data_IF_095170991004
#
_entry.id   IF_095170991004
#
_cell.length_a   1.000
_cell.length_b   1.000
_cell.length_c   1.000
_cell.angle_alpha   90.00
_cell.angle_beta   90.00
_cell.angle_gamma   90.00
#
_symmetry.space_group_name_H-M   'P 1'
#
loop_
_entity.id
_entity.type
_entity.pdbx_description
1 polymer ?
#
# COMPACT_ATOMS: atom_id res chain seq x y z
N UNK A 1 -15.30 10.44 -2.46
CA UNK A 1 -15.50 12.05 -2.54
C UNK A 1 -14.72 12.35 -2.65
N UNK A 2 -13.29 12.05 -1.83
CA UNK A 2 -11.94 13.13 -2.17
C UNK A 2 -11.32 12.98 -3.51
N UNK A 3 -11.27 11.81 -4.16
CA UNK A 3 -10.93 11.96 -5.34
C UNK A 3 -11.78 12.12 -6.55
N UNK A 4 -13.02 12.82 -6.29
CA UNK A 4 -13.88 13.31 -6.85
C UNK A 4 -13.94 14.63 -6.86
N UNK A 5 -13.23 15.50 -5.45
CA UNK A 5 -12.91 17.07 -4.92
C UNK A 5 -11.64 17.55 -5.71
N UNK A 6 -10.61 16.23 -5.59
CA UNK A 6 -9.25 17.07 -5.68
C UNK A 6 -8.65 16.69 -7.77
N UNK A 7 -9.34 15.15 -7.65
CA UNK A 7 -9.47 14.73 -9.05
C UNK A 7 -10.28 14.68 -10.12
N UNK A 8 -11.21 15.37 -10.20
CA UNK A 8 -12.65 15.32 -11.06
C UNK A 8 -12.75 14.62 -12.54
N UNK A 9 -11.33 14.53 -12.97
CA UNK A 9 -11.31 13.99 -14.35
C UNK A 9 -10.59 12.50 -14.31
N UNK A 10 -10.13 12.11 -13.28
CA UNK A 10 -9.91 10.99 -12.82
C UNK A 10 -11.35 10.20 -12.32
N UNK A 11 -11.91 11.11 -11.26
CA UNK A 11 -13.17 10.22 -11.07
C UNK A 11 -14.04 9.68 -11.94
N UNK A 12 -14.06 10.76 -12.97
CA UNK A 12 -15.17 10.47 -14.07
C UNK A 12 -14.30 9.24 -14.86
N UNK A 13 -13.05 9.33 -15.37
CA UNK A 13 -12.50 8.49 -16.47
C UNK A 13 -12.73 6.97 -15.10
N UNK A 14 -13.00 6.67 -14.09
CA UNK A 14 -13.10 5.44 -13.73
C UNK A 14 -13.86 5.51 -13.72
N UNK A 15 -15.60 5.91 -13.16
CA UNK A 15 -16.88 5.40 -13.49
C UNK A 15 -17.35 5.84 -15.38
N UNK A 16 -16.76 5.72 -16.14
CA UNK A 16 -16.72 5.84 -16.99
C UNK A 16 -16.49 4.17 -17.94
N UNK A 17 -15.26 3.75 -17.41
CA UNK A 17 -14.70 2.63 -17.52
C UNK A 17 -15.37 1.12 -16.90
N UNK A 18 -15.51 1.61 -15.65
CA UNK A 18 -16.40 1.04 -14.59
C UNK A 18 -17.66 0.43 -15.47
N UNK A 19 -18.55 1.28 -16.37
CA UNK A 19 -19.53 1.33 -16.64
C UNK A 19 -19.59 1.00 -18.18
N UNK A 20 -18.52 1.06 -18.53
CA UNK A 20 -18.34 0.08 -19.71
C UNK A 20 -17.86 -1.25 -19.96
N UNK A 21 -17.06 -1.79 -19.01
CA UNK A 21 -16.99 -2.99 -18.42
C UNK A 21 -18.06 -3.21 -17.92
N UNK A 22 -18.95 -3.07 -17.06
CA UNK A 22 -20.14 -3.87 -16.99
C UNK A 22 -21.18 -4.10 -17.75
N UNK A 23 -21.74 -3.10 -18.70
CA UNK A 23 -22.02 -3.45 -19.97
C UNK A 23 -21.21 -4.15 -20.76
N UNK A 24 -19.84 -4.55 -20.68
CA UNK A 24 -19.63 -5.61 -21.62
C UNK A 24 -19.58 -7.00 -20.77
N UNK A 25 -20.26 -7.45 -19.51
CA UNK A 25 -20.65 -8.15 -19.18
C UNK A 25 -19.26 -8.60 -18.28
N UNK A 26 -18.17 -8.06 -18.09
CA UNK A 26 -16.88 -8.14 -17.52
C UNK A 26 -17.04 -9.00 -15.70
N UNK A 27 -16.73 -9.68 -15.43
CA UNK A 27 -16.57 -10.36 -14.39
C UNK A 27 -15.87 -9.16 -12.66
N UNK A 28 -16.72 -8.76 -11.64
CA UNK A 28 -16.34 -7.97 -11.24
C UNK A 28 -14.62 -8.26 -10.72
N UNK A 29 -14.21 -9.04 -10.67
CA UNK A 29 -12.46 -9.14 -10.48
C UNK A 29 -11.74 -8.28 -11.09
N UNK A 30 -11.98 -8.58 -12.90
CA UNK A 30 -11.51 -7.65 -13.55
C UNK A 30 -11.69 -6.00 -13.70
N UNK A 31 -13.12 -6.27 -13.47
CA UNK A 31 -13.33 -4.18 -12.76
C UNK A 31 -12.20 -3.72 -11.78
N UNK A 32 -12.38 -4.42 -11.00
CA UNK A 32 -10.99 -3.98 -9.44
C UNK A 32 -9.34 -4.11 -10.24
N UNK A 33 -9.37 -5.54 -10.56
CA UNK A 33 -7.92 -5.13 -11.48
C UNK A 33 -8.00 -4.27 -12.13
N UNK A 34 -8.81 -3.32 -13.05
CA UNK A 34 -8.66 -2.41 -13.94
C UNK A 34 -8.64 -1.34 -13.16
N UNK A 35 -9.38 -0.97 -12.25
CA UNK A 35 -9.75 0.68 -11.09
C UNK A 35 -8.38 0.60 -10.28
N UNK A 36 -8.39 -0.50 -9.09
CA UNK A 36 -7.78 -0.81 -8.07
C UNK A 36 -6.10 0.12 -8.43
N UNK A 37 -5.78 -0.36 -9.50
CA UNK A 37 -4.08 0.71 -9.98
C UNK A 37 -3.85 1.96 -10.00
N UNK A 38 -5.25 2.28 -10.62
CA UNK A 38 -5.06 4.07 -10.83
C UNK A 38 -5.71 4.47 -9.42
N UNK A 39 -6.14 3.91 -8.81
CA UNK A 39 -6.57 4.83 -7.22
C UNK A 39 -5.44 4.54 -6.44
N UNK A 40 -4.35 3.51 -6.48
CA UNK A 40 -3.49 3.04 -5.88
C UNK A 40 -1.80 4.08 -6.33
N UNK A 41 -2.38 4.08 -7.41
CA UNK A 41 -0.65 5.36 -8.01
C UNK A 41 -0.85 6.21 -7.71
N UNK A 42 -2.48 6.83 -7.14
CA UNK A 42 -2.84 8.55 -7.03
C UNK A 42 -2.33 8.37 -5.91
N UNK A 43 -2.50 7.16 -5.25
CA UNK A 43 -2.26 6.89 -3.55
C UNK A 43 -0.95 7.62 -3.12
N UNK A 44 -0.27 6.26 -4.07
CA UNK A 44 1.30 6.37 -3.94
C UNK A 44 1.98 8.35 -4.30
N UNK A 45 1.54 8.70 -5.21
CA UNK A 45 1.96 10.39 -5.20
C UNK A 45 1.49 11.08 -4.56
N UNK A 46 0.29 10.73 -3.21
CA UNK A 46 -0.07 11.76 -2.55
C UNK A 46 0.87 11.21 -1.05
N UNK A 47 1.09 10.27 -0.80
CA UNK A 47 1.98 10.21 0.13
C UNK A 47 3.55 10.89 0.67
N UNK A 48 3.78 10.71 -0.71
CA UNK A 48 5.19 11.92 -1.02
C UNK A 48 4.45 13.33 -0.64
N UNK A 49 3.64 13.62 0.03
CA UNK A 49 3.26 15.13 0.14
C UNK A 49 2.18 15.27 1.29
N UNK A 50 1.91 14.15 1.82
CA UNK A 50 0.94 14.41 3.27
C UNK A 50 1.80 14.28 4.39
N UNK A 51 1.46 14.90 5.48
CA UNK A 51 2.34 14.98 6.77
C UNK A 51 2.66 13.46 7.14
N UNK A 52 3.66 13.44 7.84
CA UNK A 52 4.42 12.29 8.41
C UNK A 52 3.04 11.03 9.59
N UNK A 53 2.71 12.17 9.84
CA UNK A 53 1.37 11.26 10.79
C UNK A 53 0.54 11.34 10.04
N UNK A 54 0.06 11.31 9.33
CA UNK A 54 -0.85 10.56 7.76
C UNK A 54 -0.12 9.90 7.12
N UNK A 55 0.88 10.02 6.59
CA UNK A 55 1.78 8.61 5.92
C UNK A 55 2.03 7.48 6.73
N UNK A 56 2.26 7.64 8.01
CA UNK A 56 2.21 6.46 9.02
C UNK A 56 0.73 5.77 9.29
N UNK A 57 -0.04 6.78 9.50
CA UNK A 57 -1.24 6.03 10.12
C UNK A 57 -1.63 5.15 8.14
N UNK A 58 -1.63 5.64 7.59
CA UNK A 58 -2.29 5.15 6.14
C UNK A 58 -0.93 3.69 6.37
N UNK A 59 0.15 3.86 6.61
CA UNK A 59 0.81 2.30 6.62
C UNK A 59 0.48 1.93 7.68
N UNK A 60 -0.35 1.72 9.45
CA UNK A 60 -0.44 1.03 10.25
C UNK A 60 -1.94 0.20 10.02
N UNK A 61 -2.79 1.20 8.83
CA UNK A 61 -4.26 0.46 8.88
C UNK A 61 -3.71 -0.38 7.56
N UNK A 62 -3.06 -0.18 6.49
CA UNK A 62 -2.91 -1.00 5.53
C UNK A 62 -2.56 -2.32 6.38
N UNK A 63 -1.16 -2.69 6.82
CA UNK A 63 -1.06 -3.51 7.65
C UNK A 63 -1.97 -4.34 8.61
N UNK A 64 -2.58 -3.13 9.20
CA UNK A 64 -3.75 -4.35 9.53
C UNK A 64 -4.83 -4.74 8.81
N UNK A 65 -4.97 -4.59 7.80
CA UNK A 65 -5.80 -5.13 6.35
C UNK A 65 -4.55 -5.96 6.12
N UNK A 66 -3.62 -6.27 5.57
CA UNK A 66 -2.43 -7.07 5.82
C UNK A 66 -2.88 -8.42 6.48
N UNK A 67 -2.72 -7.76 7.84
CA UNK A 67 -3.17 -9.03 8.69
C UNK A 67 -4.28 -9.90 8.96
N UNK A 68 -5.11 -9.18 8.64
CA UNK A 68 -6.61 -9.31 9.25
C UNK A 68 -7.20 -10.39 8.09
N UNK A 69 -6.68 -10.01 6.36
CA UNK A 69 -6.14 -10.98 4.92
C UNK A 69 -5.65 -12.15 5.61
N UNK A 70 -4.18 -11.96 6.30
CA UNK A 70 -3.65 -13.29 6.07
C UNK A 70 -4.47 -14.22 7.18
N UNK A 71 -5.11 -13.90 8.02
CA UNK A 71 -6.14 -14.56 9.27
C UNK A 71 -7.08 -15.52 8.03
N UNK A 72 -7.27 -15.16 7.11
CA UNK A 72 -8.39 -15.20 6.25
C UNK A 72 -7.64 -16.72 5.42
N UNK A 73 -6.55 -15.94 4.65
CA UNK A 73 -5.91 -17.36 3.61
C UNK A 73 -4.18 -16.00 3.68
N UNK A 74 -3.71 -16.94 3.75
CA UNK A 74 -1.55 -16.88 2.62
C UNK A 74 -1.79 -16.61 1.77
N UNK A 75 -2.40 -16.76 0.85
CA UNK A 75 -2.78 -17.07 -0.60
C UNK A 75 -3.66 -15.37 -0.72
N UNK A 76 -4.61 -14.97 -0.06
CA UNK A 76 -5.03 -13.79 -0.35
C UNK A 76 -4.08 -12.81 0.11
N UNK A 77 -3.05 -13.17 1.09
CA UNK A 77 -2.37 -11.80 1.89
C UNK A 77 -1.64 -11.31 0.52
N UNK A 78 -0.94 -12.74 0.07
CA UNK A 78 -0.01 -12.91 -1.20
C UNK A 78 -0.48 -11.42 -2.14
N UNK A 79 -1.51 -12.12 -2.51
CA UNK A 79 -2.43 -11.99 -4.01
C UNK A 79 -2.67 -10.35 -3.76
N UNK A 80 -2.83 -9.36 -2.10
CA UNK A 80 -3.40 -8.30 -1.62
C UNK A 80 -2.27 -7.81 -1.86
N UNK A 81 -1.23 -8.18 -1.75
CA UNK A 81 0.51 -7.09 -1.44
C UNK A 81 1.13 -7.54 -3.19
N UNK A 82 0.84 -8.57 -3.78
CA UNK A 82 1.31 -8.35 -4.86
C UNK A 82 0.21 -8.75 -6.03
N UNK A 83 -0.76 -7.93 -6.24
CA UNK A 83 -1.58 -7.73 -7.07
C UNK A 83 -1.32 -8.29 -8.82
N UNK A 84 -0.41 -7.87 -9.17
CA UNK A 84 0.21 -7.71 -10.42
C UNK A 84 1.00 -9.35 -10.67
N UNK A 85 0.99 -9.92 -9.45
CA UNK A 85 1.73 -11.84 -9.83
C UNK A 85 0.85 -12.66 -9.80
N UNK A 86 -0.36 -12.73 -9.24
CA UNK A 86 -1.44 -13.54 -8.88
C UNK A 86 -3.04 -13.17 -9.37
N UNK A 87 -3.12 -11.64 -9.32
CA UNK A 87 -4.40 -11.01 -9.53
C UNK A 87 -4.74 -10.96 -8.25
N UNK A 88 -5.54 -9.63 -7.97
CA UNK A 88 -5.96 -8.58 -6.69
C UNK A 88 -6.99 -10.04 -5.66
N UNK A 89 -7.18 -9.64 -4.39
CA UNK A 89 -8.35 -9.95 -3.90
C UNK A 89 -9.42 -8.46 -4.04
N UNK A 90 -10.58 -9.01 -3.51
CA UNK A 90 -11.77 -7.86 -2.88
C UNK A 90 -11.96 -7.86 -1.43
N UNK A 91 -11.02 -7.11 -1.17
CA UNK A 91 -11.21 -6.64 0.35
C UNK A 91 -12.63 -6.39 1.47
N UNK A 92 -13.34 -5.80 0.16
CA UNK A 92 -14.88 -5.62 0.88
C UNK A 92 -15.58 -6.80 1.41
N UNK A 93 -14.88 -8.03 0.36
CA UNK A 93 -15.87 -9.47 0.27
C UNK A 93 -14.92 -10.11 2.02
N UNK A 94 -14.08 -9.86 2.38
CA UNK A 94 -13.10 -10.69 3.44
C UNK A 94 -12.66 -9.80 4.29
N UNK A 95 -12.84 -8.68 5.02
CA UNK A 95 -12.97 -8.02 5.85
C UNK A 95 -14.02 -7.35 6.37
N UNK A 96 -13.83 -6.91 7.94
CA UNK A 96 -15.41 -6.25 8.81
C UNK A 96 -14.83 -5.17 8.03
N UNK A 97 -16.40 -4.53 8.60
CA UNK A 97 -16.66 -3.35 8.08
C UNK A 97 -16.11 -1.81 8.51
N UNK A 98 -15.64 -1.69 9.87
CA UNK A 98 -15.15 -0.88 10.67
C UNK A 98 -13.58 -0.55 10.39
N UNK A 99 -12.89 -1.88 10.02
CA UNK A 99 -11.74 -1.82 9.52
C UNK A 99 -11.44 -1.70 7.56
N UNK A 100 -12.61 -1.50 6.86
CA UNK A 100 -12.74 -0.70 5.79
C UNK A 100 -13.16 0.09 6.02
N UNK A 101 -14.09 0.90 7.14
CA UNK A 101 -14.32 2.33 6.87
C UNK A 101 -12.93 3.14 7.81
N UNK A 102 -11.91 2.31 8.65
CA UNK A 102 -10.93 3.12 8.89
C UNK A 102 -10.22 3.15 7.93
N UNK A 103 -10.09 2.36 7.03
CA UNK A 103 -8.70 2.39 5.90
C UNK A 103 -9.45 3.46 5.13
N UNK A 104 -11.01 3.36 4.40
CA UNK A 104 -11.23 4.84 3.75
C UNK A 104 -11.10 5.83 4.22
N UNK A 105 -11.18 5.65 5.45
CA UNK A 105 -10.70 7.68 6.17
C UNK A 105 -9.28 7.59 6.17
N UNK A 106 -8.72 6.66 6.78
CA UNK A 106 -7.20 7.11 6.59
C UNK A 106 -6.71 7.72 5.16
N UNK A 107 -7.34 6.75 4.00
CA UNK A 107 -7.09 7.17 2.49
C UNK A 107 -7.19 8.22 2.37
N UNK A 108 -8.68 9.19 2.81
CA UNK A 108 -9.29 10.07 2.50
C UNK A 108 -8.41 11.22 3.20
N UNK A 109 -8.47 11.21 4.40
CA UNK A 109 -7.06 11.95 5.21
C UNK A 109 -5.88 12.13 4.55
N UNK A 110 -5.03 11.03 4.36
CA UNK A 110 -3.93 11.28 3.53
C UNK A 110 -4.45 12.22 2.18
N UNK A 111 -5.17 11.75 1.65
CA UNK A 111 -4.85 12.51 0.25
C UNK A 111 -5.40 14.44 0.39
N UNK A 112 -6.24 14.38 1.15
CA UNK A 112 -6.63 15.67 1.95
C UNK A 112 -5.52 16.29 2.68
N UNK A 113 -5.21 15.91 3.52
CA UNK A 113 -3.04 16.55 4.02
C UNK A 113 -2.26 16.42 2.53
N UNK A 114 -2.11 16.05 1.97
CA UNK A 114 -1.23 16.20 0.82
C UNK A 114 -1.41 17.51 -0.26
N UNK A 115 -2.49 17.78 0.08
CA UNK A 115 -2.87 19.48 -0.49
C UNK A 115 -2.81 20.22 0.32
N UNK A 116 -2.58 21.71 0.12
CA UNK A 116 -2.65 22.75 0.62
C UNK A 116 -1.41 23.10 1.11
N UNK A 117 -1.71 24.42 2.50
CA UNK A 117 -0.57 25.10 2.82
C UNK A 117 0.69 24.47 3.81
N UNK A 118 -0.28 23.12 4.20
CA UNK A 118 0.77 22.08 5.26
C UNK A 118 1.18 21.40 4.91
N UNK A 119 1.02 20.90 3.40
CA UNK A 119 1.53 19.64 2.70
C UNK A 119 2.97 19.00 2.90
N UNK A 120 3.59 18.17 2.78
CA UNK A 120 5.25 17.42 3.37
C UNK A 120 5.67 18.10 1.63
N UNK A 121 6.84 18.78 1.92
CA UNK A 121 7.60 18.70 0.78
C UNK A 121 8.97 17.81 0.56
N UNK A 122 8.94 16.65 0.20
CA UNK A 122 10.05 15.76 0.34
C UNK A 122 11.23 16.44 0.18
N UNK A 123 12.43 16.32 0.95
CA UNK A 123 13.64 16.94 0.78
C UNK A 123 14.94 15.47 0.52
N UNK A 124 15.94 15.59 -0.63
CA UNK A 124 16.89 14.76 -0.58
C UNK A 124 17.66 14.33 1.10
N UNK A 125 17.89 15.60 1.40
CA UNK A 125 18.34 14.74 3.27
C UNK A 125 17.26 13.83 3.57
N UNK A 126 16.10 14.00 3.61
CA UNK A 126 14.77 13.13 4.00
C UNK A 126 15.07 11.65 3.47
N UNK A 127 15.06 11.75 2.07
CA UNK A 127 15.51 10.65 1.11
C UNK A 127 16.93 9.67 1.70
N UNK A 128 17.90 10.38 1.70
CA UNK A 128 19.06 10.04 2.45
C UNK A 128 19.09 9.24 3.31
N UNK A 129 18.37 10.14 4.41
CA UNK A 129 17.94 9.38 6.17
C UNK A 129 17.12 8.15 6.00
N UNK A 130 16.49 8.00 5.04
CA UNK A 130 15.39 6.49 4.98
C UNK A 130 16.05 5.80 4.43
N UNK A 131 16.99 5.79 3.84
CA UNK A 131 17.61 5.17 3.42
C UNK A 131 18.87 4.51 4.01
N UNK A 132 19.33 5.31 5.05
CA UNK A 132 20.39 4.56 6.52
C UNK A 132 19.39 4.01 7.43
N UNK A 133 17.72 4.77 7.94
CA UNK A 133 17.18 4.03 8.57
C UNK A 133 16.52 3.02 8.24
N UNK A 134 16.50 2.53 7.12
CA UNK A 134 16.09 1.63 6.58
C UNK A 134 16.82 0.13 6.35
N UNK A 135 18.54 0.55 6.44
CA UNK A 135 19.51 -0.07 6.68
C UNK A 135 19.46 -1.53 7.35
N UNK A 136 19.43 -1.03 8.58
CA UNK A 136 19.34 -1.66 9.73
C UNK A 136 18.41 -3.20 9.81
N UNK A 137 17.06 -2.31 9.16
CA UNK A 137 15.85 -3.12 9.25
C UNK A 137 15.78 -4.09 8.24
N UNK A 138 16.36 -4.15 7.04
CA UNK A 138 16.81 -4.81 6.13
C UNK A 138 18.09 -5.76 6.52
N UNK A 139 19.25 -5.42 7.46
CA UNK A 139 19.91 -6.64 7.74
C UNK A 139 19.44 -7.21 8.50
N UNK A 140 18.28 -6.96 9.18
CA UNK A 140 17.74 -7.92 10.40
C UNK A 140 17.00 -8.94 9.99
N UNK A 141 16.43 -8.44 8.84
CA UNK A 141 15.67 -9.32 8.11
C UNK A 141 16.42 -10.15 6.83
N UNK A 142 17.28 -10.02 6.75
CA UNK A 142 18.31 -10.96 6.02
C UNK A 142 18.84 -11.81 6.87
N UNK A 143 19.75 -11.69 8.17
CA UNK A 143 20.04 -12.29 8.80
C UNK A 143 19.10 -13.20 9.51
N UNK A 144 17.40 -13.31 9.47
CA UNK A 144 16.51 -14.19 9.69
C UNK A 144 15.89 -14.99 8.71
N UNK A 145 15.65 -14.43 7.30
CA UNK A 145 15.33 -14.74 6.54
C UNK A 145 16.56 -15.50 5.30
N UNK A 146 17.61 -15.54 5.40
CA UNK A 146 18.53 -15.85 4.44
C UNK A 146 18.29 -15.54 3.26
N UNK A 147 18.47 -16.20 2.37
CA UNK A 147 18.35 -16.41 0.90
C UNK A 147 16.97 -15.62 0.38
N UNK A 148 15.50 -15.98 1.11
CA UNK A 148 14.59 -15.78 0.87
C UNK A 148 14.29 -14.40 0.96
N UNK A 149 14.77 -13.30 1.76
CA UNK A 149 14.69 -12.03 1.66
C UNK A 149 14.27 -11.72 0.10
N UNK A 150 14.85 -12.09 -0.78
CA UNK A 150 15.07 -12.12 -2.08
C UNK A 150 13.68 -11.94 -2.87
N UNK A 151 12.22 -12.14 -1.93
CA UNK A 151 11.11 -12.44 -1.96
C UNK A 151 10.76 -10.84 -2.11
N UNK A 152 11.12 -9.99 -0.97
CA UNK A 152 10.64 -8.76 -1.22
C UNK A 152 10.41 -8.09 -2.28
N UNK A 153 11.56 -8.52 -3.25
CA UNK A 153 12.00 -7.21 -4.02
C UNK A 153 11.32 -8.21 -5.70
N UNK A 154 10.80 -9.70 -5.39
CA UNK A 154 10.83 -10.98 -6.88
C UNK A 154 9.84 -11.69 -6.10
N UNK A 155 9.04 -11.32 -6.09
CA UNK A 155 7.58 -11.36 -5.48
C UNK A 155 7.17 -13.10 -6.46
N UNK A 156 7.47 -12.69 -7.43
CA UNK A 156 6.61 -13.82 -8.53
C UNK A 156 7.50 -15.30 -8.14
N UNK A 157 8.49 -15.17 -7.72
CA UNK A 157 9.82 -16.20 -7.11
C UNK A 157 9.22 -17.03 -5.98
N UNK A 158 8.13 -16.38 -5.41
CA UNK A 158 7.42 -16.71 -4.01
C UNK A 158 6.39 -17.88 -4.48
N UNK A 159 5.95 -18.39 -4.97
CA UNK A 159 5.12 -19.34 -5.41
C UNK A 159 5.75 -20.62 -4.44
N UNK A 160 4.38 -20.83 -3.72
CA UNK A 160 4.15 -21.84 -2.62
C UNK A 160 4.62 -21.18 -1.51
N UNK A 161 5.56 -20.19 -1.17
CA UNK A 161 5.88 -19.70 -0.02
C UNK A 161 5.19 -18.57 -0.09
N UNK A 162 3.80 -17.47 -0.05
CA UNK A 162 2.97 -17.36 0.03
C UNK A 162 2.86 -16.81 1.33
N UNK A 163 2.59 -17.41 2.50
CA UNK A 163 2.46 -17.21 4.09
C UNK A 163 3.86 -16.63 4.12
N UNK A 164 5.26 -17.10 3.52
CA UNK A 164 6.83 -16.55 4.39
C UNK A 164 6.73 -15.19 3.82
N UNK A 165 6.15 -14.94 2.05
CA UNK A 165 6.27 -12.96 2.05
C UNK A 165 5.21 -12.55 2.67
N UNK A 166 4.16 -13.18 3.18
CA UNK A 166 3.36 -12.70 4.13
C UNK A 166 3.64 -12.30 5.60
N UNK A 167 4.18 -12.84 5.86
CA UNK A 167 5.01 -12.98 7.36
C UNK A 167 6.45 -11.62 7.20
N UNK A 168 7.18 -11.60 6.05
CA UNK A 168 8.21 -10.61 5.87
C UNK A 168 7.77 -9.53 5.61
N UNK A 169 6.71 -9.02 4.97
CA UNK A 169 6.65 -7.93 4.88
C UNK A 169 5.95 -7.33 5.71
N UNK A 170 5.09 -8.01 6.81
CA UNK A 170 4.44 -7.60 7.74
C UNK A 170 5.83 -7.70 8.44
N UNK A 171 7.15 -8.09 9.20
CA UNK A 171 7.55 -7.75 9.85
C UNK A 171 8.21 -6.57 9.55
N UNK A 172 8.75 -6.60 8.06
CA UNK A 172 9.43 -5.30 8.07
C UNK A 172 8.52 -4.05 8.28
N UNK A 173 7.58 -4.15 8.06
CA UNK A 173 6.58 -2.70 8.01
C UNK A 173 6.69 -2.78 9.52
N UNK A 174 6.16 -3.64 10.34
CA UNK A 174 6.26 -3.42 12.08
C UNK A 174 7.35 -2.91 12.44
N UNK A 175 8.71 -3.11 12.34
CA UNK A 175 10.47 -2.68 12.35
C UNK A 175 10.07 -0.63 11.85
N UNK A 176 9.75 -1.45 10.93
CA UNK A 176 9.46 0.20 9.88
C UNK A 176 8.58 1.26 10.90
N UNK A 177 7.02 1.04 11.35
CA UNK A 177 6.46 1.25 12.27
C UNK A 177 6.81 1.62 13.95
N UNK A 178 7.63 1.03 14.09
CA UNK A 178 8.22 1.11 15.76
C UNK A 178 9.35 2.46 15.34
N UNK A 179 10.04 2.77 14.44
CA UNK A 179 10.71 3.96 14.19
C UNK A 179 10.29 5.13 14.75
N UNK A 180 10.47 6.33 15.34
CA UNK A 180 10.16 7.64 15.32
C UNK A 180 9.33 8.16 14.13
N UNK A 181 8.52 8.55 14.48
CA UNK A 181 6.88 9.21 13.19
C UNK A 181 7.48 9.72 12.23
N UNK A 182 8.86 10.52 12.08
CA UNK A 182 9.49 11.00 11.19
C UNK A 182 10.30 9.88 10.16
N UNK A 183 10.87 9.06 11.11
CA UNK A 183 11.83 8.31 10.28
C UNK A 183 10.88 7.39 9.03
N UNK A 184 9.79 6.76 10.57
CA UNK A 184 9.15 5.72 9.67
C UNK A 184 8.34 6.60 8.47
N UNK A 185 8.00 7.62 8.62
CA UNK A 185 7.59 8.41 7.34
C UNK A 185 8.66 7.91 5.92
N UNK A 186 9.38 8.61 6.18
CA UNK A 186 10.49 8.94 5.44
C UNK A 186 11.15 7.58 4.75
N UNK A 187 10.86 6.81 5.58
CA UNK A 187 11.05 5.01 4.53
C UNK A 187 9.71 4.90 3.96
N UNK A 188 8.25 4.94 5.19
CA UNK A 188 7.22 4.75 3.92
C UNK A 188 7.39 5.56 2.58
N UNK A 189 7.57 7.22 2.46
CA UNK A 189 7.58 7.52 1.02
C UNK A 189 9.21 7.44 0.12
N UNK A 190 9.94 6.75 0.88
CA UNK A 190 11.22 5.86 0.31
C UNK A 190 10.53 4.68 -0.38
N UNK A 191 10.19 3.21 0.06
CA UNK A 191 9.60 2.49 -0.54
C UNK A 191 8.48 2.58 -1.61
N UNK A 192 7.32 3.67 -1.30
CA UNK A 192 6.17 3.89 -2.14
C UNK A 192 6.94 4.74 -3.45
N UNK A 193 8.33 5.39 -3.63
CA UNK A 193 8.50 6.07 -4.44
C UNK A 193 9.19 5.47 -5.55
N UNK A 194 9.66 4.05 -5.45
CA UNK A 194 10.17 3.07 -6.01
C UNK A 194 9.41 2.08 -6.97
N UNK A 195 8.27 2.64 -6.48
CA UNK A 195 7.69 1.75 -7.39
C UNK A 195 6.52 2.53 -8.44
N UNK A 196 7.09 3.51 -8.96
CA UNK A 196 7.01 3.94 -10.23
C UNK A 196 8.62 3.51 -11.46
#
# INVERSE_FOLDING_TARGET
QVIKEQEPVLHQRILDQMAALQKAGEPEQHIIDTIQPQILHLQMTRLQNAPDANVVNYMTINMEQTAAIQKVSDDACFRFLYPMVKGGVNPMRMLDKDLMARRMQADADMMRAAYGKNRHTVTQAEREAAVEDVRPIMKALADKYGEDIQLLQMPEKAAGKEKLSCDMVQEMWAKVLALPEQKAAGVIRLAVSELE
#
